data_IF_377810476241
#
_entry.id   IF_377810476241
#
_cell.length_a   1.000
_cell.length_b   1.000
_cell.length_c   1.000
_cell.angle_alpha   90.00
_cell.angle_beta   90.00
_cell.angle_gamma   90.00
#
_symmetry.space_group_name_H-M   'P 1'
#
loop_
_entity.id
_entity.type
_entity.pdbx_description
1 polymer ?
#
# COMPACT_ATOMS: atom_id res chain seq x y z
N UNK A 1 -18.42 2.29 -22.03
CA UNK A 1 -18.72 1.18 -20.43
C UNK A 1 -17.41 1.90 -19.97
N UNK A 2 -16.52 2.17 -20.00
CA UNK A 2 -15.01 1.71 -19.40
C UNK A 2 -15.34 3.51 -18.79
N UNK A 3 -15.99 4.88 -19.37
CA UNK A 3 -15.96 5.79 -19.34
C UNK A 3 -17.22 6.12 -18.02
N UNK A 4 -18.24 4.96 -18.12
CA UNK A 4 -19.04 4.79 -17.12
C UNK A 4 -19.06 4.67 -16.15
N UNK A 5 -18.03 3.39 -15.85
CA UNK A 5 -17.44 2.93 -14.59
C UNK A 5 -16.77 4.10 -14.05
N UNK A 6 -15.56 4.51 -14.72
CA UNK A 6 -15.00 5.45 -14.18
C UNK A 6 -15.98 6.59 -13.95
N UNK A 7 -16.97 7.25 -14.34
CA UNK A 7 -17.70 8.56 -13.75
C UNK A 7 -18.13 8.18 -12.54
N UNK A 8 -19.13 6.80 -12.60
CA UNK A 8 -19.84 6.21 -11.20
C UNK A 8 -18.80 5.77 -10.04
N UNK A 9 -18.01 5.77 -10.40
CA UNK A 9 -16.84 5.07 -9.35
C UNK A 9 -16.48 6.87 -8.59
N UNK A 10 -16.06 7.71 -9.50
CA UNK A 10 -15.96 8.95 -9.24
C UNK A 10 -16.77 9.72 -8.03
N UNK A 11 -18.33 9.45 -8.38
CA UNK A 11 -19.17 10.27 -7.98
C UNK A 11 -19.67 9.19 -6.83
N UNK A 12 -19.81 8.08 -6.60
CA UNK A 12 -20.30 7.18 -5.77
C UNK A 12 -18.99 6.44 -4.77
N UNK A 13 -17.64 6.48 -5.18
CA UNK A 13 -16.92 6.49 -3.94
C UNK A 13 -15.58 6.92 -4.26
N UNK A 14 -15.54 8.37 -4.08
CA UNK A 14 -14.41 9.65 -4.43
C UNK A 14 -13.44 9.17 -3.44
N UNK A 15 -12.55 9.23 -3.96
CA UNK A 15 -11.25 8.84 -2.93
C UNK A 15 -9.88 10.11 -3.39
N UNK A 16 -9.16 10.42 -2.31
CA UNK A 16 -8.15 11.31 -1.95
C UNK A 16 -6.97 10.87 -1.40
N UNK A 17 -5.85 11.69 -1.78
CA UNK A 17 -4.94 11.34 -1.50
C UNK A 17 -4.89 11.33 0.35
N UNK A 18 -3.60 10.90 0.94
CA UNK A 18 -3.77 10.98 2.53
C UNK A 18 -2.85 12.07 2.61
N UNK A 19 -2.81 12.82 3.47
CA UNK A 19 -2.00 14.21 3.60
C UNK A 19 -0.85 13.32 4.18
N UNK A 20 0.66 13.82 3.89
CA UNK A 20 1.92 13.73 3.94
C UNK A 20 2.16 12.27 2.56
N UNK A 21 1.12 12.23 1.28
CA UNK A 21 1.08 11.27 0.64
C UNK A 21 2.56 11.71 -0.12
N UNK A 22 2.78 12.62 -0.87
CA UNK A 22 3.60 13.95 -2.04
C UNK A 22 4.88 13.49 -1.06
N UNK A 23 4.86 14.17 0.01
CA UNK A 23 6.48 13.85 1.07
C UNK A 23 7.16 12.68 1.12
N UNK A 24 6.16 12.08 1.45
CA UNK A 24 6.64 10.29 1.31
C UNK A 24 7.13 9.39 0.22
N UNK A 25 6.42 10.16 -0.93
CA UNK A 25 6.73 9.52 -2.38
C UNK A 25 8.14 10.26 -2.78
N UNK A 26 8.71 11.54 -2.80
CA UNK A 26 9.00 12.35 -2.81
C UNK A 26 10.91 11.40 -1.68
N UNK A 27 10.24 11.58 -1.05
CA UNK A 27 11.26 10.58 0.15
C UNK A 27 11.93 9.68 -0.47
N UNK A 28 10.67 8.82 -0.78
CA UNK A 28 11.42 7.49 -1.40
C UNK A 28 12.44 7.66 -2.47
N UNK A 29 11.93 8.42 -3.33
CA UNK A 29 12.29 8.67 -4.74
C UNK A 29 13.41 8.80 -4.51
N UNK A 30 14.10 10.04 -3.91
CA UNK A 30 15.22 10.95 -3.53
C UNK A 30 16.13 10.11 -2.91
N UNK A 31 15.65 8.81 -2.30
CA UNK A 31 16.40 8.19 -1.37
C UNK A 31 16.38 6.90 -1.95
N UNK A 32 16.00 6.77 -3.78
CA UNK A 32 16.27 5.46 -4.10
C UNK A 32 15.67 4.38 -3.68
N UNK A 33 14.51 4.79 -2.77
CA UNK A 33 13.99 3.31 -2.43
C UNK A 33 13.14 2.90 -3.46
N UNK A 34 13.10 1.51 -3.76
CA UNK A 34 12.36 0.67 -3.95
C UNK A 34 10.66 0.97 -3.59
N UNK A 35 9.84 1.08 -4.38
CA UNK A 35 8.48 1.77 -4.06
C UNK A 35 7.72 0.83 -4.59
N UNK A 36 6.76 0.00 -4.10
CA UNK A 36 5.46 -0.88 -4.78
C UNK A 36 3.85 -0.37 -4.40
N UNK A 37 3.22 -1.30 -4.96
CA UNK A 37 2.02 -1.14 -4.71
C UNK A 37 1.48 -2.13 -4.31
N UNK A 38 0.74 -2.47 -3.81
CA UNK A 38 -0.03 -4.21 -3.46
C UNK A 38 -1.82 -3.94 -3.38
N UNK A 39 -2.93 -3.30 -4.36
CA UNK A 39 -3.95 -3.12 -4.05
C UNK A 39 -4.93 -4.23 -4.50
N UNK A 40 -6.06 -3.94 -3.69
CA UNK A 40 -7.72 -4.77 -4.08
C UNK A 40 -8.33 -3.57 -5.01
N UNK A 41 -8.04 -3.72 -6.13
CA UNK A 41 -8.43 -2.94 -7.36
C UNK A 41 -9.06 -3.58 -8.32
N UNK A 42 -9.99 -2.52 -9.19
CA UNK A 42 -10.62 -2.45 -10.37
C UNK A 42 -9.50 -2.18 -11.65
N UNK A 43 -9.56 -2.13 -12.32
CA UNK A 43 -8.84 -1.45 -13.81
C UNK A 43 -8.97 0.05 -13.84
N UNK A 44 -9.83 0.83 -13.59
CA UNK A 44 -10.05 1.68 -13.38
C UNK A 44 -8.88 2.50 -12.30
N UNK A 45 -8.54 2.06 -11.23
CA UNK A 45 -7.95 2.54 -10.13
C UNK A 45 -6.95 3.01 -10.99
N UNK A 46 -5.85 2.76 -11.74
CA UNK A 46 -4.49 2.95 -12.53
C UNK A 46 -4.93 4.31 -12.55
N UNK A 47 -6.07 4.75 -13.38
CA UNK A 47 -6.36 6.07 -13.77
C UNK A 47 -6.49 7.05 -12.90
N UNK A 48 -7.43 6.25 -11.89
CA UNK A 48 -7.70 7.20 -10.44
C UNK A 48 -6.01 7.74 -9.73
N UNK A 49 -5.40 7.23 -9.87
CA UNK A 49 -4.02 7.21 -9.31
C UNK A 49 -3.06 8.11 -10.33
N UNK A 50 -2.92 7.95 -11.43
CA UNK A 50 -2.31 8.72 -12.29
C UNK A 50 -2.96 9.94 -12.19
N UNK A 51 -4.15 10.06 -12.00
CA UNK A 51 -5.04 11.77 -12.10
C UNK A 51 -4.71 12.60 -10.66
N UNK A 52 -4.66 11.64 -9.59
CA UNK A 52 -4.40 11.84 -8.04
C UNK A 52 -3.03 12.57 -7.98
N UNK A 53 -1.76 11.73 -8.89
CA UNK A 53 -0.55 12.16 -8.07
C UNK A 53 -0.14 13.23 -9.71
N UNK A 54 -1.11 13.37 -10.46
CA UNK A 54 -0.76 14.30 -11.79
C UNK A 54 0.83 13.79 -12.30
N UNK A 55 0.49 12.29 -12.02
CA UNK A 55 2.03 11.65 -12.86
C UNK A 55 1.58 10.20 -13.06
N UNK A 56 2.47 9.58 -13.62
CA UNK A 56 2.75 8.11 -14.21
C UNK A 56 3.34 7.31 -12.72
N UNK A 57 2.89 6.03 -11.96
CA UNK A 57 3.49 5.16 -10.57
C UNK A 57 4.87 5.54 -10.96
N UNK A 58 5.62 5.18 -11.93
CA UNK A 58 7.18 5.37 -12.35
C UNK A 58 7.82 6.81 -12.23
N UNK A 59 7.00 7.79 -12.39
CA UNK A 59 7.24 9.15 -12.12
C UNK A 59 7.61 9.26 -10.92
N UNK A 60 6.65 9.16 -10.14
CA UNK A 60 6.40 9.31 -8.57
C UNK A 60 7.36 8.21 -7.71
N UNK A 61 7.84 7.13 -8.76
CA UNK A 61 9.07 6.13 -8.35
C UNK A 61 9.37 4.59 -7.45
N UNK A 62 8.14 4.94 -8.51
CA UNK A 62 7.30 2.83 -8.07
C UNK A 62 7.88 2.03 -9.19
N UNK A 63 8.42 1.05 -8.71
CA UNK A 63 8.81 0.17 -9.18
C UNK A 63 7.62 -0.48 -10.33
N UNK A 64 8.11 -0.73 -11.61
CA UNK A 64 6.86 -1.33 -11.84
C UNK A 64 6.95 -3.00 -11.73
N UNK A 65 7.51 -3.30 -11.39
CA UNK A 65 8.04 -5.09 -11.06
C UNK A 65 7.12 -5.51 -9.61
N UNK A 66 6.87 -3.83 -8.55
CA UNK A 66 6.13 -4.63 -7.23
C UNK A 66 5.28 -3.71 -7.31
N UNK A 67 4.15 -3.61 -8.44
CA UNK A 67 2.45 -3.14 -9.07
C UNK A 67 2.13 -4.40 -8.82
N UNK A 68 1.15 -4.84 -7.95
CA UNK A 68 0.25 -5.53 -7.86
C UNK A 68 -1.33 -5.14 -8.04
N UNK A 69 -1.89 -5.34 -8.78
CA UNK A 69 -3.51 -5.04 -8.73
C UNK A 69 -4.14 -6.67 -8.76
N UNK A 70 -5.11 -6.88 -7.89
CA UNK A 70 -5.96 -7.78 -7.78
C UNK A 70 -6.72 -7.77 -9.51
N UNK A 71 -6.79 -7.07 -9.92
CA UNK A 71 -7.88 -7.54 -10.97
C UNK A 71 -7.24 -7.64 -12.10
N UNK A 72 -5.40 -8.14 -11.93
CA UNK A 72 -4.71 -8.40 -13.16
C UNK A 72 -3.82 -9.98 -12.90
N UNK A 73 -3.74 -10.14 -11.22
CA UNK A 73 -3.18 -10.82 -10.57
C UNK A 73 -4.40 -11.96 -10.30
N UNK A 74 -5.89 -11.89 -10.48
CA UNK A 74 -6.43 -13.05 -10.03
C UNK A 74 -7.04 -13.24 -8.39
N UNK A 75 -6.32 -12.66 -7.78
CA UNK A 75 -5.83 -12.76 -6.47
C UNK A 75 -6.35 -11.28 -5.81
N UNK A 76 -7.06 -11.78 -4.88
CA UNK A 76 -7.48 -10.36 -4.02
C UNK A 76 -6.77 -10.58 -2.41
N UNK A 77 -6.26 -9.59 -1.67
CA UNK A 77 -6.26 -9.74 -0.49
C UNK A 77 -7.00 -9.88 0.31
N UNK A 78 -7.62 -10.54 1.55
CA UNK A 78 -6.13 -11.00 2.22
C UNK A 78 -5.68 -12.21 1.88
N UNK A 79 -5.29 -12.90 0.67
CA UNK A 79 -5.09 -13.69 0.04
C UNK A 79 -3.52 -13.46 0.51
N UNK A 80 -2.13 -14.16 0.72
CA UNK A 80 -0.86 -13.53 0.66
C UNK A 80 -0.18 -14.14 -0.91
N UNK A 81 -0.68 -13.98 -1.69
CA UNK A 81 -0.76 -14.22 -3.39
C UNK A 81 0.63 -12.84 -3.91
N UNK A 82 0.07 -11.55 -3.70
CA UNK A 82 0.35 -10.77 -4.12
C UNK A 82 1.74 -10.25 -3.36
N UNK A 83 1.45 -10.42 -1.72
CA UNK A 83 2.58 -10.59 -0.92
C UNK A 83 3.69 -11.36 -1.60
N UNK A 84 3.61 -12.59 -1.73
CA UNK A 84 4.43 -13.53 -1.89
C UNK A 84 5.34 -12.94 -3.25
N UNK A 85 4.70 -12.49 -4.38
CA UNK A 85 4.89 -11.98 -5.42
C UNK A 85 6.06 -11.10 -5.21
N UNK A 86 5.46 -9.89 -4.64
CA UNK A 86 6.27 -8.66 -3.98
C UNK A 86 7.76 -9.48 -3.75
N UNK A 87 7.42 -9.85 -2.52
CA UNK A 87 8.62 -11.24 -1.83
C UNK A 87 9.77 -11.49 -2.84
N UNK A 88 8.83 -12.06 -3.55
CA UNK A 88 10.24 -13.07 -4.71
C UNK A 88 10.84 -11.72 -5.89
N UNK A 89 9.91 -10.77 -6.19
CA UNK A 89 10.92 -9.55 -6.74
C UNK A 89 11.95 -9.04 -5.67
N UNK A 90 11.38 -8.32 -4.62
CA UNK A 90 12.25 -8.02 -3.41
C UNK A 90 13.68 -8.55 -3.22
N UNK A 91 13.52 -10.05 -3.08
CA UNK A 91 14.55 -11.03 -2.79
C UNK A 91 15.34 -11.36 -4.30
N UNK A 92 14.64 -10.99 -5.67
CA UNK A 92 15.93 -10.97 -6.66
C UNK A 92 16.90 -9.47 -7.18
N UNK A 93 15.88 -8.56 -5.87
CA UNK A 93 16.83 -7.32 -6.12
C UNK A 93 17.90 -7.41 -4.66
N UNK A 94 18.17 -8.46 -3.84
CA UNK A 94 18.99 -8.41 -2.78
C UNK A 94 18.41 -7.95 -1.70
N UNK A 95 16.82 -7.20 -1.61
CA UNK A 95 16.59 -6.88 -0.41
C UNK A 95 15.64 -7.79 0.51
N UNK A 96 16.12 -8.25 1.76
CA UNK A 96 15.05 -9.16 2.20
C UNK A 96 14.06 -8.63 2.45
N UNK A 97 12.80 -9.35 2.79
CA UNK A 97 11.62 -9.07 3.28
C UNK A 97 11.11 -8.44 4.55
N UNK A 98 12.47 -9.21 5.51
CA UNK A 98 12.11 -7.88 6.54
C UNK A 98 12.89 -6.38 6.59
N UNK A 99 13.14 -6.28 5.61
CA UNK A 99 13.86 -4.93 5.65
C UNK A 99 13.02 -4.29 4.67
N UNK A 100 11.59 -4.54 4.54
CA UNK A 100 10.76 -3.71 3.40
C UNK A 100 9.70 -3.91 4.38
N UNK A 101 8.87 -2.57 4.12
CA UNK A 101 7.97 -1.87 5.25
C UNK A 101 6.34 -2.35 4.10
N UNK A 102 5.23 -2.76 4.75
CA UNK A 102 4.22 -2.58 3.82
C UNK A 102 3.07 -1.97 4.70
N UNK A 103 2.64 -0.89 4.02
CA UNK A 103 1.78 0.46 4.65
C UNK A 103 0.63 0.32 4.47
N UNK A 104 -0.42 -0.03 5.50
CA UNK A 104 -2.12 -0.03 4.60
C UNK A 104 -2.86 0.34 6.06
N UNK A 105 -4.03 0.41 5.87
CA UNK A 105 -5.20 0.73 6.41
C UNK A 105 -6.30 -0.72 7.32
N UNK A 106 -5.94 -1.55 7.02
CA UNK A 106 -6.73 -2.86 7.03
C UNK A 106 -5.98 -3.72 7.50
N UNK A 107 -6.27 -4.23 8.75
CA UNK A 107 -6.10 -5.53 9.41
C UNK A 107 -5.97 -6.75 8.70
N UNK A 108 -7.10 -6.95 8.32
CA UNK A 108 -6.98 -7.98 7.71
C UNK A 108 -6.64 -8.17 6.30
N UNK A 109 -6.18 -6.92 5.46
CA UNK A 109 -6.31 -7.12 4.21
C UNK A 109 -4.54 -6.96 3.99
N UNK A 110 -4.20 -5.92 4.48
CA UNK A 110 -2.95 -5.33 4.96
C UNK A 110 -2.21 -5.91 5.45
N UNK A 111 -2.21 -5.99 6.70
CA UNK A 111 -1.33 -6.29 8.20
C UNK A 111 -1.09 -7.36 7.86
N UNK A 112 -2.06 -8.56 8.34
CA UNK A 112 -2.08 -9.89 8.45
C UNK A 112 -1.19 -10.49 7.21
N UNK A 113 -1.74 -10.01 6.05
CA UNK A 113 -1.22 -11.11 4.87
C UNK A 113 0.10 -10.15 4.54
N UNK A 114 0.38 -9.57 5.07
CA UNK A 114 2.43 -8.76 4.84
C UNK A 114 2.57 -9.49 5.92
N UNK A 115 2.63 -9.12 7.46
CA UNK A 115 3.11 -9.86 8.14
C UNK A 115 3.56 -11.34 7.97
N UNK A 116 2.36 -12.43 7.61
CA UNK A 116 2.54 -13.83 7.64
C UNK A 116 3.23 -14.01 6.64
N UNK A 117 4.07 -13.26 5.52
CA UNK A 117 4.87 -13.06 4.48
C UNK A 117 6.62 -13.10 5.03
N UNK A 118 6.45 -12.45 6.11
CA UNK A 118 7.67 -12.12 6.96
C UNK A 118 7.92 -9.89 6.58
N UNK A 119 6.84 -9.85 6.11
CA UNK A 119 6.88 -8.09 6.12
C UNK A 119 6.89 -7.26 6.82
N UNK A 120 7.96 -6.34 7.04
CA UNK A 120 7.65 -5.42 8.50
C UNK A 120 6.44 -4.39 7.90
N UNK A 121 5.34 -4.16 8.99
CA UNK A 121 3.91 -4.08 8.38
C UNK A 121 3.64 -2.46 9.73
N UNK A 122 3.05 -1.00 8.80
CA UNK A 122 2.74 -0.51 9.56
C UNK A 122 1.43 -0.19 8.93
N UNK A 123 0.73 0.25 10.07
CA UNK A 123 -0.55 0.18 10.21
C UNK A 123 -1.08 1.69 9.93
N UNK A 124 -1.79 2.04 8.86
CA UNK A 124 -2.24 3.91 9.31
C UNK A 124 -3.21 4.08 9.57
N UNK A 125 -3.57 4.75 10.63
CA UNK A 125 -4.27 5.33 11.50
C UNK A 125 -4.94 6.41 11.45
N UNK A 126 -4.40 7.64 10.37
CA UNK A 126 -4.86 9.05 10.06
C UNK A 126 -6.49 8.75 9.73
N UNK A 127 -7.11 7.95 8.96
CA UNK A 127 -7.92 8.60 8.57
C UNK A 127 -8.91 7.56 9.27
N UNK A 128 -9.80 8.30 9.87
CA UNK A 128 -11.46 7.24 10.21
C UNK A 128 -12.00 6.63 10.06
N UNK A 129 -12.36 7.25 9.08
CA UNK A 129 -13.19 6.90 7.63
C UNK A 129 -12.73 5.30 6.74
N UNK A 130 -11.51 5.29 6.56
CA UNK A 130 -10.70 4.52 5.71
C UNK A 130 -10.16 3.43 6.65
N UNK A 131 -10.02 3.66 7.87
CA UNK A 131 -9.25 2.62 9.50
C UNK A 131 -9.97 1.35 9.34
N UNK A 132 -9.36 0.06 8.97
CA UNK A 132 -10.45 -0.97 9.54
C UNK A 132 -9.75 -2.13 10.50
N UNK A 133 -9.26 -1.40 11.76
CA UNK A 133 -9.44 -2.44 12.64
C UNK A 133 -9.48 -4.01 12.80
N UNK A 134 -10.35 -3.94 12.16
CA UNK A 134 -11.36 -5.48 12.13
C UNK A 134 -11.08 -5.92 13.59
N UNK A 135 -11.54 -5.59 14.49
CA UNK A 135 -11.83 -5.90 16.13
C UNK A 135 -12.58 -7.24 16.42
N UNK A 136 -13.65 -7.26 15.21
CA UNK A 136 -14.75 -8.72 15.40
C UNK A 136 -13.86 -9.58 14.85
N UNK A 137 -12.87 -9.61 13.78
CA UNK A 137 -12.67 -10.82 12.96
C UNK A 137 -11.60 -11.53 13.98
N UNK A 138 -11.66 -12.80 14.71
CA UNK A 138 -10.85 -13.89 15.15
C UNK A 138 -9.14 -13.48 14.54
N UNK A 139 -9.68 -13.30 13.27
CA UNK A 139 -8.12 -13.96 12.71
C UNK A 139 -6.86 -12.23 12.97
N UNK A 140 -7.83 -11.26 13.65
CA UNK A 140 -6.90 -10.17 13.76
C UNK A 140 -6.63 -9.98 15.20
N UNK A 141 -7.28 -11.02 16.05
CA UNK A 141 -7.37 -10.36 17.61
C UNK A 141 -5.85 -10.14 18.21
N UNK A 142 -5.05 -11.38 17.87
CA UNK A 142 -3.75 -11.65 18.06
C UNK A 142 -2.84 -10.87 17.56
N UNK A 143 -3.16 -10.27 16.13
CA UNK A 143 -2.52 -9.91 15.02
C UNK A 143 -1.65 -8.28 15.60
N UNK A 144 -0.81 -7.92 15.71
CA UNK A 144 -0.26 -6.44 15.76
C UNK A 144 0.88 -5.84 14.93
N UNK A 145 0.37 -4.53 14.45
CA UNK A 145 1.48 -3.98 13.31
C UNK A 145 2.78 -3.87 13.87
N UNK A 146 4.09 -3.69 13.47
CA UNK A 146 5.29 -3.31 13.79
C UNK A 146 4.98 -2.02 14.42
N UNK A 147 4.14 -0.98 13.29
CA UNK A 147 4.32 0.30 13.65
C UNK A 147 2.69 0.60 13.22
N UNK A 148 2.33 1.83 14.25
CA UNK A 148 1.19 2.47 13.98
C UNK A 148 1.40 3.82 13.65
N UNK A 149 0.92 4.83 12.40
CA UNK A 149 1.04 5.75 12.03
C UNK A 149 0.14 6.69 11.32
N UNK A 150 -0.29 7.94 12.77
CA UNK A 150 -1.60 8.71 11.85
C UNK A 150 -1.00 9.67 11.01
N UNK A 151 -0.07 10.41 10.32
CA UNK A 151 0.66 10.90 8.99
C UNK A 151 1.48 10.29 8.69
N UNK A 152 1.54 9.97 7.20
CA UNK A 152 2.67 9.89 6.56
C UNK A 152 3.58 10.39 6.46
N UNK A 153 3.99 11.29 6.92
CA UNK A 153 5.18 11.67 7.18
C UNK A 153 6.09 10.91 8.31
N UNK A 154 5.48 10.34 9.40
CA UNK A 154 6.15 9.49 10.55
C UNK A 154 7.19 8.89 9.82
N UNK A 155 6.46 7.78 8.75
CA UNK A 155 7.58 7.25 7.90
C UNK A 155 8.60 7.72 7.53
N UNK A 156 9.05 9.26 7.36
CA UNK A 156 10.07 9.89 6.58
C UNK A 156 10.93 10.24 7.66
N UNK A 157 10.94 10.67 9.16
CA UNK A 157 11.21 10.85 9.89
C UNK A 157 11.82 9.75 10.88
N UNK A 158 11.95 8.37 10.78
CA UNK A 158 12.10 7.75 11.30
C UNK A 158 13.69 7.44 10.63
N UNK A 159 14.63 7.85 10.33
CA UNK A 159 16.03 7.68 10.46
C UNK A 159 16.90 9.05 11.36
N UNK A 160 16.32 9.86 12.38
CA UNK A 160 16.82 10.51 13.01
C UNK A 160 16.94 9.58 14.13
N UNK A 161 17.96 8.36 14.34
CA UNK A 161 18.56 7.77 15.40
C UNK A 161 20.28 8.77 15.60
N UNK A 162 19.85 9.51 16.57
CA UNK A 162 21.21 10.04 16.81
C UNK A 162 22.48 9.19 17.34
#
# INVERSE_FOLDING_TARGET
LKDFALEYELLHNPVYPMPGLEELLWAGKNRRMPMGLISNAQFYTLFLLQWFLDATLEDRGFDQRLVFFSWREGHAKPSTFMFNRAKMVLLGMGIPTESALVVGNDMRNDILPASAVGFKTALFAGDRRSLRRRESDIRCRDASPDLIVTDLRQLIAGNKNP
#
